data_IF_914175979504
#
_entry.id   IF_914175979504
#
_cell.length_a   1.000
_cell.length_b   1.000
_cell.length_c   1.000
_cell.angle_alpha   90.00
_cell.angle_beta   90.00
_cell.angle_gamma   90.00
#
_symmetry.space_group_name_H-M   'P 1'
#
loop_
_entity.id
_entity.type
_entity.pdbx_description
1 polymer ?
#
# COMPACT_ATOMS: atom_id res chain seq x y z
N UNK A 1 -34.10 -9.19 67.21
CA UNK A 1 -32.56 -9.64 66.83
C UNK A 1 -32.53 -10.18 65.36
N UNK A 2 -32.12 -8.98 64.80
CA UNK A 2 -32.49 -9.13 62.80
C UNK A 2 -31.13 -7.79 62.71
N UNK A 3 -29.81 -8.28 62.79
CA UNK A 3 -28.51 -7.34 62.44
C UNK A 3 -28.59 -7.71 60.47
N UNK A 4 -29.01 -6.71 60.33
CA UNK A 4 -29.07 -6.63 58.70
C UNK A 4 -27.92 -5.84 58.31
N UNK A 5 -27.23 -6.79 57.57
CA UNK A 5 -25.72 -6.29 57.06
C UNK A 5 -26.37 -4.78 56.10
N UNK A 6 -25.71 -3.72 56.58
CA UNK A 6 -25.91 -2.89 55.69
C UNK A 6 -24.17 -2.45 54.89
N UNK A 7 -23.32 -3.15 54.65
CA UNK A 7 -21.83 -3.06 54.46
C UNK A 7 -21.83 -3.28 53.11
N UNK A 8 -22.75 -4.72 52.04
CA UNK A 8 -22.15 -5.44 51.08
C UNK A 8 -22.74 -4.68 50.09
N UNK A 9 -23.43 -3.81 49.94
CA UNK A 9 -24.28 -2.86 49.35
C UNK A 9 -23.28 -1.92 48.37
N UNK A 10 -22.35 -1.63 49.21
CA UNK A 10 -21.76 -0.47 48.16
C UNK A 10 -20.18 -0.81 47.80
N UNK A 11 -19.46 -1.81 48.49
CA UNK A 11 -18.30 -2.39 47.43
C UNK A 11 -18.93 -3.06 45.78
N UNK A 12 -19.78 -2.94 45.57
CA UNK A 12 -19.73 -3.32 44.06
C UNK A 12 -20.24 -2.26 42.99
N UNK A 13 -20.33 -1.36 43.28
CA UNK A 13 -20.67 -0.22 42.82
C UNK A 13 -19.67 0.38 42.05
N UNK A 14 -17.73 0.60 42.89
CA UNK A 14 -16.97 1.16 42.71
C UNK A 14 -15.96 0.22 41.44
N UNK A 15 -16.20 -0.95 41.61
CA UNK A 15 -15.85 -2.07 40.79
C UNK A 15 -15.91 -1.87 39.33
N UNK A 16 -17.32 -2.13 39.48
CA UNK A 16 -18.01 -1.65 37.79
C UNK A 16 -17.44 -0.30 37.53
N UNK A 17 -17.51 0.15 37.16
CA UNK A 17 -16.88 1.83 37.23
C UNK A 17 -15.66 2.07 36.27
N UNK A 18 -14.95 1.12 37.32
CA UNK A 18 -13.38 0.96 37.03
C UNK A 18 -12.63 0.51 35.47
N UNK A 19 -13.76 -0.69 36.25
CA UNK A 19 -13.87 -1.75 34.72
C UNK A 19 -14.11 -1.33 33.44
N UNK A 20 -15.16 -0.40 33.68
CA UNK A 20 -15.71 0.37 32.42
C UNK A 20 -14.84 1.43 31.44
N UNK A 21 -14.35 2.01 32.55
CA UNK A 21 -13.23 3.25 32.21
C UNK A 21 -11.61 2.81 31.54
N UNK A 22 -11.11 1.60 32.22
CA UNK A 22 -10.53 0.50 31.57
C UNK A 22 -10.44 0.24 30.48
N UNK A 23 -12.05 -1.10 30.00
CA UNK A 23 -12.42 -0.61 28.78
C UNK A 23 -12.28 -0.06 27.44
N UNK A 24 -12.89 1.23 27.53
CA UNK A 24 -12.52 2.45 26.92
C UNK A 24 -11.60 3.06 26.82
N UNK A 25 -10.75 2.79 27.70
CA UNK A 25 -9.41 3.42 27.74
C UNK A 25 -8.57 2.45 26.51
N UNK A 26 -8.92 1.24 26.61
CA UNK A 26 -8.20 0.03 25.73
C UNK A 26 -8.59 0.18 23.98
N UNK A 27 -10.12 -0.05 24.41
CA UNK A 27 -10.69 0.50 23.18
C UNK A 27 -10.13 1.51 22.04
N UNK A 28 -9.71 2.82 22.33
CA UNK A 28 -9.28 3.80 21.95
C UNK A 28 -7.92 3.70 21.41
N UNK A 29 -6.65 3.14 21.88
CA UNK A 29 -6.12 2.55 21.82
C UNK A 29 -5.77 1.65 20.48
N UNK A 30 -6.88 0.98 20.73
CA UNK A 30 -6.86 -0.49 18.89
C UNK A 30 -7.14 0.63 18.05
N UNK A 31 -8.04 1.94 17.90
CA UNK A 31 -8.28 2.67 16.59
C UNK A 31 -7.15 3.63 16.40
N UNK A 32 -5.98 3.46 16.52
CA UNK A 32 -4.31 4.19 16.20
C UNK A 32 -3.72 3.88 14.97
N UNK A 33 -4.23 2.63 14.90
CA UNK A 33 -2.87 1.67 14.15
C UNK A 33 -3.63 2.01 12.99
N UNK A 34 -4.21 2.71 11.68
CA UNK A 34 -5.26 2.86 11.18
C UNK A 34 -4.37 3.62 9.84
N UNK A 35 -3.25 3.17 10.06
CA UNK A 35 -2.21 4.37 8.73
C UNK A 35 -2.51 3.36 7.52
N UNK A 36 -4.03 3.40 6.98
CA UNK A 36 -3.45 2.10 6.19
C UNK A 36 -2.12 2.44 5.02
N UNK A 37 -1.29 1.53 4.45
CA UNK A 37 -0.39 1.47 3.38
C UNK A 37 -1.65 1.28 2.73
N UNK A 38 -2.22 2.09 1.62
CA UNK A 38 -2.77 1.66 0.26
C UNK A 38 -2.51 1.04 0.01
N UNK A 39 -2.65 -0.38 -0.39
CA UNK A 39 -2.35 -1.88 -1.13
C UNK A 39 -2.83 -0.97 -2.03
N UNK A 40 -2.72 -1.66 -3.67
CA UNK A 40 -2.90 -1.87 -4.67
C UNK A 40 -2.06 -0.84 -5.83
N UNK A 41 -2.99 -1.05 -6.65
CA UNK A 41 -1.93 -0.65 -8.08
C UNK A 41 -2.61 0.73 -8.33
N UNK A 42 -1.96 2.10 -8.38
CA UNK A 42 -2.77 3.49 -8.54
C UNK A 42 -2.30 4.21 -9.80
N UNK A 43 -3.29 4.23 -10.59
CA UNK A 43 -2.99 4.76 -11.78
C UNK A 43 -4.02 5.92 -12.06
N UNK A 44 -3.54 7.55 -12.03
CA UNK A 44 -4.46 8.32 -12.46
C UNK A 44 -4.81 8.69 -13.87
N UNK A 45 -4.19 8.38 -14.74
CA UNK A 45 -3.64 8.67 -15.85
C UNK A 45 -4.48 7.14 -16.64
N UNK A 46 -5.80 7.51 -17.45
CA UNK A 46 -6.19 6.23 -18.26
C UNK A 46 -5.78 5.73 -19.34
N UNK A 47 -4.93 6.39 -19.78
CA UNK A 47 -3.95 6.11 -20.94
C UNK A 47 -2.97 5.02 -20.32
N UNK A 48 -2.92 5.06 -19.22
CA UNK A 48 -1.90 4.05 -18.41
C UNK A 48 -2.62 2.68 -18.11
N UNK A 49 -3.89 2.18 -18.30
CA UNK A 49 -4.55 0.89 -17.96
C UNK A 49 -4.30 0.08 -18.67
N UNK A 50 -3.48 0.21 -20.05
CA UNK A 50 -2.78 -0.94 -20.78
C UNK A 50 -1.87 -1.71 -19.58
N UNK A 51 -0.69 -1.01 -19.49
CA UNK A 51 0.37 -0.91 -18.26
C UNK A 51 -0.25 -1.46 -17.48
N UNK A 52 -1.25 -0.89 -16.81
CA UNK A 52 -1.53 -1.40 -15.19
C UNK A 52 -2.08 -2.95 -15.59
N UNK A 53 -3.35 -2.93 -17.17
CA UNK A 53 -3.78 -4.53 -16.45
C UNK A 53 -2.39 -5.91 -17.03
N UNK A 54 -1.36 -5.26 -18.16
CA UNK A 54 -0.36 -6.04 -18.21
C UNK A 54 0.65 -6.17 -16.99
N UNK A 55 0.90 -5.29 -16.03
CA UNK A 55 1.47 -5.11 -14.63
C UNK A 55 0.68 -6.46 -13.51
N UNK A 56 -0.59 -5.88 -13.21
CA UNK A 56 -1.62 -6.88 -12.55
C UNK A 56 -1.05 -7.98 -13.17
N UNK A 57 -1.70 -8.02 -14.25
CA UNK A 57 -1.46 -10.13 -14.65
C UNK A 57 -0.33 -10.49 -14.27
N UNK A 58 0.97 -9.96 -14.43
CA UNK A 58 2.36 -10.56 -15.23
C UNK A 58 2.83 -10.45 -13.35
N UNK A 59 2.77 -9.39 -12.52
CA UNK A 59 3.12 -9.34 -11.34
C UNK A 59 1.91 -9.03 -10.24
N UNK A 60 1.46 -9.85 -9.62
CA UNK A 60 0.17 -9.96 -9.07
C UNK A 60 1.11 -9.43 -7.47
N UNK A 61 0.15 -8.48 -6.32
CA UNK A 61 0.48 -8.37 -5.27
C UNK A 61 0.77 -9.37 -4.54
N UNK A 62 2.18 -9.84 -3.99
CA UNK A 62 2.82 -10.60 -2.82
C UNK A 62 4.25 -10.99 -3.92
N UNK A 63 4.57 -10.86 -4.85
CA UNK A 63 5.49 -10.87 -5.89
C UNK A 63 6.77 -10.22 -4.98
N UNK A 64 7.93 -11.64 -5.35
CA UNK A 64 8.61 -11.12 -4.82
C UNK A 64 9.88 -9.71 -5.58
N UNK A 65 10.55 -9.22 -5.00
CA UNK A 65 11.60 -8.65 -5.23
C UNK A 65 12.57 -8.74 -6.55
N UNK A 66 12.37 -9.86 -6.98
CA UNK A 66 14.25 -10.71 -8.05
C UNK A 66 12.65 -10.96 -8.67
N UNK A 67 11.36 -11.67 -8.35
CA UNK A 67 10.68 -11.85 -9.52
C UNK A 67 10.16 -10.23 -10.53
N UNK A 68 9.90 -9.49 -9.67
CA UNK A 68 10.03 -7.96 -10.32
C UNK A 68 10.90 -7.50 -11.04
N UNK A 69 12.55 -7.78 -10.61
CA UNK A 69 13.21 -7.36 -11.23
C UNK A 69 13.75 -8.11 -12.66
N UNK A 70 13.28 -9.69 -12.41
CA UNK A 70 13.56 -10.58 -13.85
C UNK A 70 12.39 -9.76 -14.53
N UNK A 71 11.18 -9.73 -14.31
CA UNK A 71 10.29 -9.55 -15.05
C UNK A 71 10.30 -8.61 -16.18
N UNK A 72 10.89 -7.10 -15.45
CA UNK A 72 11.50 -5.85 -16.01
C UNK A 72 12.56 -6.01 -16.86
N UNK A 73 13.66 -7.05 -15.99
CA UNK A 73 14.88 -6.87 -17.35
C UNK A 73 14.65 -7.92 -18.82
N UNK A 74 14.05 -9.15 -18.37
CA UNK A 74 13.07 -9.77 -19.85
C UNK A 74 12.74 -9.23 -20.86
N UNK A 75 12.23 -7.86 -20.19
CA UNK A 75 11.27 -7.03 -21.01
C UNK A 75 12.03 -5.81 -21.95
N UNK A 76 13.33 -5.86 -21.44
CA UNK A 76 14.56 -4.86 -21.43
C UNK A 76 13.95 -3.25 -21.08
N UNK A 77 13.27 -3.47 -19.88
CA UNK A 77 12.70 -2.28 -19.56
C UNK A 77 13.59 -1.53 -18.60
N UNK A 78 13.63 -0.11 -18.79
CA UNK A 78 14.86 0.56 -18.26
C UNK A 78 14.59 0.99 -16.77
N UNK A 79 15.53 0.24 -15.86
CA UNK A 79 15.31 0.56 -14.46
C UNK A 79 16.34 1.97 -13.99
N UNK A 80 15.27 2.36 -12.82
CA UNK A 80 16.23 3.69 -12.73
C UNK A 80 16.81 3.35 -10.74
N UNK A 81 17.24 4.33 -10.52
CA UNK A 81 17.65 4.17 -9.30
C UNK A 81 16.65 4.48 -8.45
N UNK A 82 16.73 3.50 -7.30
CA UNK A 82 15.69 3.87 -6.27
C UNK A 82 15.33 5.28 -5.25
N UNK A 83 14.20 5.93 -5.21
CA UNK A 83 14.38 7.49 -4.72
C UNK A 83 14.17 6.98 -3.52
N UNK A 84 13.73 5.69 -2.74
CA UNK A 84 13.36 5.39 -0.97
C UNK A 84 13.58 3.54 -0.99
N UNK A 85 14.60 3.65 0.12
CA UNK A 85 14.44 2.04 0.25
C UNK A 85 13.27 1.02 0.38
N UNK A 86 13.71 0.30 -0.70
CA UNK A 86 12.29 -0.77 -0.47
C UNK A 86 11.05 -0.29 -1.52
N UNK A 87 11.72 0.47 -2.40
CA UNK A 87 10.89 0.85 -3.81
C UNK A 87 11.84 0.38 -4.78
N UNK A 88 11.54 -0.36 -6.03
CA UNK A 88 12.28 -0.28 -7.48
C UNK A 88 11.20 0.97 -8.57
N UNK A 89 12.02 1.37 -9.33
CA UNK A 89 11.42 2.54 -10.36
C UNK A 89 12.05 1.88 -12.04
N UNK A 90 10.83 1.20 -12.89
CA UNK A 90 11.29 1.17 -14.20
C UNK A 90 10.68 2.56 -14.86
N UNK A 91 11.35 2.33 -16.09
CA UNK A 91 10.42 3.56 -17.23
C UNK A 91 9.90 2.22 -18.12
N UNK A 92 8.83 1.91 -18.28
CA UNK A 92 7.84 1.46 -19.63
C UNK A 92 7.00 2.45 -20.69
N UNK A 93 7.74 1.74 -21.42
CA UNK A 93 7.06 2.73 -23.06
C UNK A 93 6.23 1.37 -23.45
N UNK A 94 4.99 1.90 -24.02
CA UNK A 94 3.89 1.01 -24.42
C UNK A 94 3.66 2.39 -25.74
N UNK A 95 2.83 1.46 -26.81
CA UNK A 95 2.57 2.12 -28.10
C UNK A 95 0.77 1.52 -27.78
N UNK A 96 -0.07 2.93 -27.63
CA UNK A 96 -1.28 2.54 -27.49
C UNK A 96 -1.92 2.52 -29.39
N UNK A 97 -2.30 1.33 -29.28
CA UNK A 97 -2.76 0.94 -30.33
C UNK A 97 -4.06 1.53 -31.49
N UNK A 98 -4.76 2.14 -30.51
CA UNK A 98 -5.74 2.89 -30.90
C UNK A 98 -5.40 4.64 -31.26
N UNK A 99 -4.44 5.40 -30.75
CA UNK A 99 -4.09 6.41 -31.48
C UNK A 99 -2.19 6.21 -31.77
N UNK A 100 -1.96 4.98 -31.93
CA UNK A 100 -0.88 5.12 -32.62
C UNK A 100 0.47 6.04 -32.13
N UNK A 101 0.51 6.12 -30.40
CA UNK A 101 0.64 7.41 -29.81
C UNK A 101 1.78 6.39 -28.90
N UNK A 102 3.39 6.84 -29.18
CA UNK A 102 4.08 5.90 -27.73
C UNK A 102 3.11 7.03 -26.20
N UNK A 103 3.45 6.06 -25.47
CA UNK A 103 2.65 6.54 -23.77
C UNK A 103 4.45 5.70 -23.28
N UNK A 104 4.45 6.64 -22.35
CA UNK A 104 5.31 6.13 -21.35
C UNK A 104 5.29 6.48 -20.38
N UNK A 105 5.36 5.04 -19.12
CA UNK A 105 4.88 5.23 -17.80
C UNK A 105 6.22 4.91 -17.16
N UNK A 106 6.47 5.82 -15.73
CA UNK A 106 6.96 5.89 -14.54
C UNK A 106 6.55 4.61 -13.78
N UNK A 107 6.82 4.02 -13.55
CA UNK A 107 6.45 2.88 -12.52
C UNK A 107 7.05 2.64 -11.13
N UNK A 108 6.90 2.85 -10.40
CA UNK A 108 7.37 2.74 -8.95
C UNK A 108 6.62 1.86 -8.25
N UNK A 109 7.39 0.33 -7.86
CA UNK A 109 6.60 -0.86 -7.11
C UNK A 109 7.39 -0.60 -5.75
N UNK A 110 6.87 -0.75 -4.75
CA UNK A 110 6.65 -1.47 -3.31
C UNK A 110 6.43 -2.05 -2.70
N UNK A 111 7.96 -2.41 -2.00
CA UNK A 111 8.01 -3.17 -1.28
C UNK A 111 7.84 -3.53 -0.23
N UNK A 112 7.12 -4.32 0.62
CA UNK A 112 6.93 -4.63 2.36
C UNK A 112 8.09 -4.90 2.80
N UNK A 113 8.31 -5.05 4.54
CA UNK A 113 9.72 -5.55 5.11
C UNK A 113 10.13 -6.92 4.59
N UNK A 114 8.95 -7.61 3.94
CA UNK A 114 9.54 -9.19 3.65
C UNK A 114 10.09 -9.20 2.09
N UNK A 115 10.09 -7.92 1.60
CA UNK A 115 10.74 -7.86 0.05
C UNK A 115 9.33 -8.17 -0.78
N UNK A 116 8.35 -8.23 -0.29
CA UNK A 116 6.95 -8.66 -1.28
C UNK A 116 6.37 -7.49 -1.88
N UNK A 117 5.94 -7.25 -3.00
CA UNK A 117 5.34 -6.44 -3.61
C UNK A 117 3.80 -5.50 -3.05
N UNK A 118 3.83 -4.58 -2.42
CA UNK A 118 2.62 -3.80 -1.79
C UNK A 118 1.80 -3.16 -2.57
N UNK A 119 2.29 -2.20 -3.24
CA UNK A 119 1.73 -1.54 -3.78
C UNK A 119 2.55 -1.31 -5.43
N UNK A 120 1.83 -0.35 -6.05
CA UNK A 120 2.68 -0.18 -7.24
C UNK A 120 1.57 1.69 -8.04
N UNK A 121 2.53 2.01 -7.88
CA UNK A 121 2.16 3.69 -8.95
C UNK A 121 2.81 4.15 -9.98
N UNK A 122 1.90 4.44 -10.81
CA UNK A 122 2.08 4.99 -12.11
C UNK A 122 1.87 6.00 -12.40
N UNK A 123 2.81 6.73 -12.85
CA UNK A 123 2.51 8.13 -13.33
C UNK A 123 3.38 8.10 -14.89
N UNK A 124 2.33 8.93 -15.37
CA UNK A 124 3.02 9.09 -17.40
C UNK A 124 4.15 10.50 -17.09
N UNK A 125 4.84 9.88 -17.83
CA UNK A 125 6.21 10.58 -17.81
C UNK A 125 5.85 11.37 -19.52
N UNK A 126 5.67 12.94 -19.11
CA UNK A 126 5.96 13.41 -21.09
C UNK A 126 7.28 13.32 -21.25
N UNK A 127 7.40 13.08 -22.64
CA UNK A 127 8.80 12.67 -23.35
C UNK A 127 9.66 14.18 -23.41
N UNK A 128 10.64 14.26 -22.39
CA UNK A 128 11.48 15.53 -22.84
C UNK A 128 11.90 14.97 -23.71
N UNK A 129 12.22 16.01 -24.96
CA UNK A 129 13.04 15.82 -26.05
C UNK A 129 14.24 15.63 -26.00
N UNK A 130 15.08 14.88 -26.06
CA UNK A 130 16.68 14.15 -25.72
C UNK A 130 17.05 15.57 -26.41
N UNK A 131 17.65 16.29 -25.18
CA UNK A 131 18.60 17.52 -25.89
C UNK A 131 20.05 16.80 -26.06
N UNK A 132 20.35 16.58 -27.59
CA UNK A 132 21.55 15.98 -27.90
C UNK A 132 22.71 17.24 -28.03
#
# INVERSE_FOLDING_TARGET
MRSTNFQDKFMNSAFTCHARLLFCSLLLLMTSLGSGCQKGYHVDDPQLKPIQEMIETQLPLGSTADRVTAFLSVRGYELQAPEKPGTLVAIIRHIDLETVRPVTARVTFYFDANGKLNAVEMTRTMNQPVTQ
#
